data_IF_713500725397
#
_entry.id   IF_713500725397
#
_cell.length_a   1.000
_cell.length_b   1.000
_cell.length_c   1.000
_cell.angle_alpha   90.00
_cell.angle_beta   90.00
_cell.angle_gamma   90.00
#
_symmetry.space_group_name_H-M   'P 1'
#
loop_
_entity.id
_entity.type
_entity.pdbx_description
1 polymer ?
#
# COMPACT_ATOMS: atom_id res chain seq x y z
N UNK A 1 10.46 -30.03 14.40
CA UNK A 1 11.43 -29.38 13.27
C UNK A 1 10.45 -28.53 12.09
N UNK A 2 10.31 -27.39 12.58
CA UNK A 2 9.70 -26.55 10.89
C UNK A 2 11.02 -25.78 10.12
N UNK A 3 10.63 -26.38 9.36
CA UNK A 3 11.99 -25.87 8.14
C UNK A 3 12.08 -24.41 8.02
N UNK A 4 13.46 -24.10 7.71
CA UNK A 4 13.52 -22.27 7.84
C UNK A 4 12.99 -21.70 6.61
N UNK A 5 12.62 -22.54 5.55
CA UNK A 5 12.28 -22.17 4.26
C UNK A 5 10.73 -22.68 4.25
N UNK A 6 9.75 -22.43 5.34
CA UNK A 6 8.56 -22.72 4.84
C UNK A 6 7.60 -21.47 6.46
N UNK A 7 7.66 -20.01 6.58
CA UNK A 7 7.33 -20.06 7.63
C UNK A 7 5.91 -20.00 8.02
N UNK A 8 4.81 -20.04 7.13
CA UNK A 8 3.41 -20.13 7.02
C UNK A 8 2.41 -21.03 6.52
N UNK A 9 2.27 -21.42 8.05
CA UNK A 9 1.23 -22.83 8.35
C UNK A 9 -0.24 -22.61 7.96
N UNK A 10 -0.75 -21.29 7.40
CA UNK A 10 -1.94 -20.59 7.18
C UNK A 10 -1.49 -18.76 7.24
N UNK A 11 -1.82 -17.77 6.39
CA UNK A 11 -2.13 -16.83 6.82
C UNK A 11 -2.70 -16.17 8.04
N UNK A 12 -3.91 -16.79 8.25
CA UNK A 12 -4.36 -16.79 9.58
C UNK A 12 -3.70 -16.64 10.72
N UNK A 13 -3.58 -17.77 11.09
CA UNK A 13 -2.16 -18.03 11.81
C UNK A 13 -0.88 -17.10 12.38
N UNK A 14 -0.67 -16.45 10.91
CA UNK A 14 0.22 -15.40 10.78
C UNK A 14 0.05 -14.23 11.67
N UNK A 15 -1.16 -13.58 11.03
CA UNK A 15 -1.82 -12.73 11.33
C UNK A 15 -2.13 -12.63 12.81
N UNK A 16 -2.48 -13.82 13.41
CA UNK A 16 -2.88 -13.99 14.86
C UNK A 16 -1.42 -13.51 15.38
N UNK A 17 -0.10 -14.52 15.18
CA UNK A 17 0.56 -14.37 15.72
C UNK A 17 1.46 -12.63 15.66
N UNK A 18 1.15 -12.31 14.64
CA UNK A 18 1.54 -10.70 14.92
C UNK A 18 0.93 -9.82 15.22
N UNK A 19 -0.39 -10.32 15.56
CA UNK A 19 -1.28 -9.59 16.53
C UNK A 19 -0.74 -10.20 17.94
N UNK A 20 -0.60 -10.98 18.38
CA UNK A 20 -0.04 -11.00 19.63
C UNK A 20 1.27 -10.87 20.05
N UNK A 21 1.98 -10.76 19.01
CA UNK A 21 3.89 -9.92 19.53
C UNK A 21 3.63 -8.64 19.49
N UNK A 22 2.34 -7.93 18.95
CA UNK A 22 2.23 -6.65 18.95
C UNK A 22 1.01 -5.84 19.38
N UNK A 23 0.73 -6.64 20.98
CA UNK A 23 -0.36 -5.76 21.03
C UNK A 23 -1.18 -4.26 21.51
N UNK A 24 -1.87 -3.80 20.93
CA UNK A 24 -2.49 -2.94 21.13
C UNK A 24 -3.07 -2.39 22.71
N UNK A 25 -2.62 -0.95 23.42
CA UNK A 25 -2.60 -0.70 24.69
C UNK A 25 -4.28 -1.11 25.05
N UNK A 26 -5.09 -0.67 23.75
CA UNK A 26 -6.47 -1.06 24.22
C UNK A 26 -7.00 -2.48 22.99
N UNK A 27 -7.28 -3.31 23.40
CA UNK A 27 -7.08 -5.00 22.24
C UNK A 27 -8.08 -4.84 21.12
N UNK A 28 -8.22 -4.39 20.46
CA UNK A 28 -8.71 -4.23 18.89
C UNK A 28 -8.96 -5.77 18.96
N UNK A 29 -10.32 -6.37 18.34
CA UNK A 29 -10.33 -7.43 17.70
C UNK A 29 -9.87 -7.62 16.42
N UNK A 30 -9.52 -8.81 15.73
CA UNK A 30 -8.97 -8.64 14.50
C UNK A 30 -10.12 -8.61 13.80
N UNK A 31 -11.43 -8.66 14.05
CA UNK A 31 -12.69 -7.86 13.51
C UNK A 31 -13.35 -6.37 13.33
N UNK A 32 -11.89 -5.53 14.41
CA UNK A 32 -12.33 -4.15 14.70
C UNK A 32 -11.38 -3.28 13.87
N UNK A 33 -10.62 -4.53 13.41
CA UNK A 33 -9.79 -3.58 12.06
C UNK A 33 -10.27 -3.43 10.88
N UNK A 34 -10.44 -2.07 10.29
CA UNK A 34 -11.04 -2.50 9.04
C UNK A 34 -12.15 -2.35 9.10
N UNK A 35 -13.08 -1.64 9.83
CA UNK A 35 -14.52 -2.07 10.09
C UNK A 35 -15.17 -0.95 9.29
N UNK A 36 -15.92 -1.32 8.11
CA UNK A 36 -16.72 0.10 7.05
C UNK A 36 -17.55 -0.18 7.43
N UNK A 37 -18.63 -1.22 8.42
CA UNK A 37 -20.12 -1.21 8.39
C UNK A 37 -20.55 -0.53 9.45
N UNK A 38 -19.69 0.33 10.43
CA UNK A 38 -19.83 1.33 11.62
C UNK A 38 -18.63 1.91 12.13
N UNK A 39 -17.92 2.85 10.88
CA UNK A 39 -16.74 3.46 11.13
C UNK A 39 -16.64 4.08 12.04
N UNK A 40 -15.39 4.33 13.11
CA UNK A 40 -15.06 5.26 13.69
C UNK A 40 -15.12 6.75 13.41
N UNK A 41 -15.22 7.40 11.88
CA UNK A 41 -14.63 8.23 11.22
C UNK A 41 -15.88 8.79 10.05
N UNK A 42 -16.95 9.03 10.23
CA UNK A 42 -17.96 9.91 9.54
C UNK A 42 -16.88 10.01 7.95
N UNK A 43 -15.54 10.85 7.75
CA UNK A 43 -15.03 10.88 6.81
C UNK A 43 -14.30 9.83 5.87
N UNK A 44 -14.29 8.59 6.77
CA UNK A 44 -13.56 7.54 5.66
C UNK A 44 -14.59 6.98 4.65
N UNK A 45 -15.94 7.32 4.64
CA UNK A 45 -16.78 7.17 3.89
C UNK A 45 -17.01 8.08 2.31
N UNK A 46 -16.90 9.18 3.06
CA UNK A 46 -17.20 10.27 2.27
C UNK A 46 -15.40 10.40 1.35
N UNK A 47 -14.51 10.17 1.82
CA UNK A 47 -13.37 9.47 1.72
C UNK A 47 -13.26 8.78 0.42
N UNK A 48 -14.01 7.12 -0.15
CA UNK A 48 -14.19 6.51 -0.38
C UNK A 48 -15.22 6.63 -1.75
N UNK A 49 -16.34 7.40 -1.24
CA UNK A 49 -17.02 7.83 -2.25
C UNK A 49 -16.66 9.17 -2.91
N UNK A 50 -15.28 9.61 -2.72
CA UNK A 50 -14.60 10.67 -3.98
C UNK A 50 -14.10 9.63 -4.69
N UNK A 51 -13.15 8.61 -3.82
CA UNK A 51 -12.31 7.88 -4.69
C UNK A 51 -12.87 6.93 -6.05
N UNK A 52 -13.63 6.14 -5.28
CA UNK A 52 -14.80 5.71 -6.29
C UNK A 52 -15.46 6.13 -7.49
N UNK A 53 -16.01 7.60 -7.24
CA UNK A 53 -16.72 8.19 -8.27
C UNK A 53 -15.35 9.20 -9.32
N UNK A 54 -13.88 9.66 -8.83
CA UNK A 54 -12.75 10.50 -9.57
C UNK A 54 -11.89 9.23 -10.34
N UNK A 55 -11.81 8.06 -9.72
CA UNK A 55 -10.64 7.19 -10.17
C UNK A 55 -11.09 6.31 -11.19
N UNK A 56 -11.13 7.32 -12.26
CA UNK A 56 -11.19 6.81 -14.11
C UNK A 56 -9.82 6.41 -14.88
N UNK A 57 -10.34 5.67 -15.66
CA UNK A 57 -9.13 5.48 -16.47
C UNK A 57 -8.17 6.79 -17.19
N UNK A 58 -9.03 7.42 -17.83
CA UNK A 58 -8.80 8.55 -18.05
C UNK A 58 -8.12 9.19 -17.07
N UNK A 59 -8.31 9.47 -15.67
CA UNK A 59 -7.83 10.00 -14.62
C UNK A 59 -6.55 9.86 -14.08
N UNK A 60 -6.57 8.23 -13.97
CA UNK A 60 -4.86 7.56 -14.04
C UNK A 60 -3.72 7.56 -14.88
N UNK A 61 -4.42 7.75 -15.83
CA UNK A 61 -3.42 7.86 -17.09
C UNK A 61 -2.61 9.17 -17.19
N UNK A 62 -4.19 10.33 -16.60
CA UNK A 62 -3.22 11.26 -16.85
C UNK A 62 -1.98 11.84 -15.37
N UNK A 63 -2.14 11.03 -14.59
CA UNK A 63 -1.86 10.78 -12.88
C UNK A 63 -0.18 10.69 -13.08
N UNK A 64 -0.25 9.22 -13.80
CA UNK A 64 0.55 8.62 -14.54
C UNK A 64 1.62 9.74 -15.26
N UNK A 65 1.38 10.01 -16.30
CA UNK A 65 1.79 11.48 -17.24
C UNK A 65 2.81 12.51 -16.11
N UNK A 66 1.67 13.16 -15.58
CA UNK A 66 2.12 14.39 -14.41
C UNK A 66 2.84 13.53 -13.92
N UNK A 67 3.07 12.72 -12.96
CA UNK A 67 3.96 12.85 -11.67
C UNK A 67 5.20 11.59 -11.79
N UNK A 68 4.98 11.18 -12.88
CA UNK A 68 6.06 10.02 -13.10
C UNK A 68 7.49 10.54 -13.76
N UNK A 69 7.33 11.64 -13.99
CA UNK A 69 7.94 12.64 -14.78
C UNK A 69 9.64 12.64 -13.50
N UNK A 70 8.92 12.68 -12.22
CA UNK A 70 9.71 12.86 -11.00
C UNK A 70 10.48 14.46 -10.54
N UNK A 71 9.78 15.28 -11.27
CA UNK A 71 9.93 17.03 -11.54
C UNK A 71 9.58 17.84 -10.60
N UNK A 72 9.06 17.37 -8.98
CA UNK A 72 8.13 18.06 -8.28
C UNK A 72 9.33 18.49 -7.03
N UNK A 73 10.28 17.70 -6.77
CA UNK A 73 11.59 17.71 -5.64
C UNK A 73 12.46 16.83 -5.69
N UNK A 74 14.00 16.87 -5.30
CA UNK A 74 14.81 15.69 -4.92
C UNK A 74 15.46 16.15 -3.45
N UNK A 75 15.33 15.09 -2.74
CA UNK A 75 15.61 14.80 -1.32
C UNK A 75 16.15 14.20 -1.04
N UNK A 76 17.28 13.73 -0.16
CA UNK A 76 17.78 12.61 0.59
C UNK A 76 16.56 11.60 0.69
N UNK A 77 16.89 10.43 0.85
CA UNK A 77 15.14 9.44 1.17
C UNK A 77 14.87 9.36 2.29
N UNK A 78 15.96 10.16 3.72
CA UNK A 78 15.35 10.31 5.11
C UNK A 78 14.54 11.39 5.01
N UNK A 79 15.26 12.54 4.26
CA UNK A 79 14.56 13.98 3.82
C UNK A 79 12.99 13.91 3.06
N UNK A 80 12.62 12.78 2.41
CA UNK A 80 11.67 12.25 1.90
C UNK A 80 10.49 11.95 3.25
N UNK A 81 10.96 11.39 3.81
CA UNK A 81 10.35 10.92 5.04
C UNK A 81 10.22 12.16 6.15
N UNK A 82 10.79 12.62 6.25
CA UNK A 82 10.84 13.95 7.23
C UNK A 82 9.68 15.11 6.63
N UNK A 83 9.77 14.66 4.93
CA UNK A 83 8.50 15.36 4.45
C UNK A 83 7.23 14.87 4.48
N UNK A 84 7.43 13.48 4.04
CA UNK A 84 5.94 12.86 4.44
C UNK A 84 5.44 13.06 5.84
N UNK A 85 6.42 13.14 6.60
CA UNK A 85 5.75 13.11 8.20
C UNK A 85 4.98 15.02 8.12
N UNK A 86 5.20 15.49 7.40
CA UNK A 86 4.24 16.60 7.56
C UNK A 86 2.74 16.86 6.93
N UNK A 87 2.76 15.43 6.89
CA UNK A 87 1.40 15.02 6.26
C UNK A 87 0.14 14.17 7.52
N UNK A 88 -0.72 14.62 7.45
CA UNK A 88 -1.72 14.06 8.52
C UNK A 88 -2.98 13.00 7.36
N UNK A 89 -2.97 11.64 7.49
CA UNK A 89 -3.44 10.75 6.52
C UNK A 89 -4.95 10.64 7.27
N UNK A 90 -6.38 10.75 6.33
CA UNK A 90 -7.41 11.29 6.65
C UNK A 90 -8.22 9.71 6.28
N UNK A 91 -7.60 8.92 5.57
CA UNK A 91 -8.41 7.64 5.14
C UNK A 91 -8.20 6.23 6.21
N UNK A 92 -7.34 6.17 6.96
CA UNK A 92 -6.81 5.75 7.52
C UNK A 92 -7.93 5.59 8.96
N UNK A 93 -8.79 4.66 9.22
CA UNK A 93 -9.85 4.69 10.83
C UNK A 93 -8.66 4.20 12.13
N UNK A 94 -7.87 3.83 12.02
CA UNK A 94 -6.83 3.07 12.42
C UNK A 94 -5.62 3.94 13.65
N UNK A 95 -5.72 5.34 13.19
CA UNK A 95 -4.17 6.20 13.01
C UNK A 95 -4.29 7.30 13.88
N UNK A 96 -3.85 7.85 14.94
CA UNK A 96 -3.59 9.40 15.11
C UNK A 96 -2.02 9.13 15.29
N UNK A 97 -1.09 8.07 14.85
CA UNK A 97 0.07 8.45 14.41
C UNK A 97 0.79 9.27 13.45
N UNK A 98 1.86 9.62 14.25
CA UNK A 98 2.89 10.50 12.77
C UNK A 98 3.30 9.19 11.49
N UNK A 99 3.46 9.65 10.47
CA UNK A 99 4.10 8.87 9.46
C UNK A 99 4.86 8.13 9.62
N UNK A 100 6.04 8.74 10.26
CA UNK A 100 7.22 8.15 10.60
C UNK A 100 7.34 7.43 11.96
N UNK A 101 6.40 7.27 12.56
CA UNK A 101 5.97 6.10 13.62
C UNK A 101 5.65 5.12 12.95
N UNK A 102 4.83 5.34 12.15
CA UNK A 102 3.90 3.98 11.15
C UNK A 102 4.92 3.28 10.78
N UNK A 103 5.70 3.93 9.30
CA UNK A 103 6.77 2.87 8.60
C UNK A 103 7.94 2.75 9.69
N UNK A 104 8.51 3.28 10.93
CA UNK A 104 9.43 2.84 11.60
C UNK A 104 8.42 1.03 12.00
N UNK A 105 7.47 1.72 12.74
CA UNK A 105 6.85 0.32 13.62
C UNK A 105 6.49 -1.02 12.68
N UNK A 106 6.30 -0.83 11.71
CA UNK A 106 6.41 -1.58 10.40
C UNK A 106 7.63 -1.82 10.29
N UNK A 107 8.63 -1.14 9.65
CA UNK A 107 9.53 -1.98 9.80
C UNK A 107 11.01 -2.28 10.58
N UNK A 108 10.75 -2.06 11.93
CA UNK A 108 11.15 -2.77 13.25
C UNK A 108 10.71 -4.01 13.70
N UNK A 109 9.48 -4.44 13.28
CA UNK A 109 8.70 -5.38 13.27
C UNK A 109 8.58 -6.57 12.36
N UNK A 110 9.32 -6.08 11.22
CA UNK A 110 10.17 -6.87 10.29
C UNK A 110 11.52 -6.79 10.24
N UNK A 111 12.40 -6.05 10.84
CA UNK A 111 13.57 -6.61 11.77
C UNK A 111 13.33 -7.44 12.93
N UNK A 112 12.57 -7.32 13.61
CA UNK A 112 12.45 -8.03 15.08
C UNK A 112 12.30 -9.99 14.54
N UNK A 113 11.68 -9.65 13.85
CA UNK A 113 11.37 -11.48 13.36
C UNK A 113 12.41 -12.08 11.85
N UNK A 114 13.70 -11.15 12.15
CA UNK A 114 14.60 -11.61 11.15
C UNK A 114 14.73 -11.37 10.14
N UNK A 115 13.56 -10.94 9.08
CA UNK A 115 13.48 -11.09 7.64
C UNK A 115 14.72 -10.73 7.10
N UNK A 116 15.26 -10.07 5.88
CA UNK A 116 16.21 -10.07 4.91
C UNK A 116 16.02 -8.07 4.94
N UNK A 117 17.09 -7.75 5.17
CA UNK A 117 17.04 -6.21 5.07
C UNK A 117 16.81 -5.52 4.04
N UNK A 118 16.65 -5.78 2.95
CA UNK A 118 15.65 -5.57 1.78
C UNK A 118 13.83 -5.02 2.29
N UNK A 119 13.56 -6.39 3.22
CA UNK A 119 12.43 -6.58 3.63
C UNK A 119 11.55 -5.08 4.39
N UNK A 120 12.89 -5.05 5.38
CA UNK A 120 13.05 -4.56 6.68
C UNK A 120 12.90 -2.65 5.84
N UNK A 121 13.77 -2.51 4.75
CA UNK A 121 13.70 -1.35 4.03
C UNK A 121 12.60 -1.51 3.17
N UNK A 122 11.53 -2.08 2.79
CA UNK A 122 10.52 -2.04 2.33
C UNK A 122 9.36 -1.46 3.20
N UNK A 123 9.48 -2.26 5.08
CA UNK A 123 8.13 -1.35 5.45
C UNK A 123 8.57 0.07 5.95
N UNK A 124 10.05 0.28 5.77
CA UNK A 124 10.70 1.74 5.60
C UNK A 124 10.02 2.42 4.98
N UNK A 125 9.38 2.07 3.80
CA UNK A 125 9.17 3.16 2.29
C UNK A 125 8.11 2.99 1.81
N UNK A 126 7.42 1.77 2.22
CA UNK A 126 5.64 1.55 1.65
C UNK A 126 4.95 2.72 1.15
N UNK A 127 4.95 3.52 2.61
CA UNK A 127 4.02 4.78 2.39
C UNK A 127 4.83 5.94 2.03
N UNK A 128 5.79 5.31 1.62
CA UNK A 128 6.60 7.48 0.97
C UNK A 128 5.99 8.11 -0.18
N UNK A 129 5.14 7.15 -0.71
CA UNK A 129 4.53 7.67 -2.18
C UNK A 129 3.38 8.65 -1.86
N UNK A 130 2.75 8.70 0.08
CA UNK A 130 2.09 9.82 0.15
C UNK A 130 2.88 11.19 0.28
N UNK A 131 3.71 11.52 -0.12
CA UNK A 131 4.16 12.47 -0.31
C UNK A 131 3.44 13.22 -1.55
N UNK A 132 2.54 12.41 -2.45
CA UNK A 132 1.43 13.19 -3.40
C UNK A 132 0.62 14.19 -2.75
N UNK A 133 0.09 14.09 -1.68
CA UNK A 133 -1.05 14.89 -0.93
C UNK A 133 0.29 16.32 -0.69
N UNK A 134 1.47 16.57 -0.45
CA UNK A 134 2.00 17.52 0.03
C UNK A 134 2.56 18.19 -1.61
N UNK A 135 2.32 17.67 -2.76
CA UNK A 135 2.13 18.23 -4.15
C UNK A 135 1.13 18.46 -4.33
N UNK A 136 -0.30 18.82 -3.18
CA UNK A 136 -1.23 19.43 -3.74
C UNK A 136 -2.43 18.33 -3.78
N UNK A 137 -2.23 16.74 -3.91
CA UNK A 137 -3.10 16.19 -4.43
C UNK A 137 -4.14 15.56 -3.61
N UNK A 138 -5.47 15.68 -3.85
CA UNK A 138 -6.43 15.36 -2.98
C UNK A 138 -6.21 13.88 -2.34
N UNK A 139 -6.40 14.02 -0.86
CA UNK A 139 -6.27 12.10 -0.34
C UNK A 139 -6.51 11.28 -0.90
N UNK A 140 -7.78 11.25 -1.27
CA UNK A 140 -8.59 10.51 -2.38
C UNK A 140 -7.90 10.04 -3.93
N UNK A 141 -6.42 10.54 -4.03
CA UNK A 141 -5.99 10.35 -5.25
C UNK A 141 -4.80 9.89 -5.00
N UNK A 142 -4.40 9.76 -3.57
CA UNK A 142 -3.38 9.17 -2.85
C UNK A 142 -3.37 7.89 -2.29
N UNK A 143 -4.21 7.67 -1.45
CA UNK A 143 -4.39 6.63 0.05
C UNK A 143 -5.43 6.12 -0.34
N UNK A 144 -5.81 4.79 0.68
CA UNK A 144 -6.74 4.24 0.54
C UNK A 144 -6.26 2.97 0.00
N UNK A 145 -7.77 1.97 -0.31
CA UNK A 145 -7.43 0.82 -1.09
C UNK A 145 -7.55 1.28 -2.67
N UNK A 146 -6.54 0.35 -3.57
CA UNK A 146 -6.23 -0.01 -5.04
C UNK A 146 -7.16 -0.64 -5.61
N UNK A 147 -7.42 -0.41 -6.30
CA UNK A 147 -8.34 -1.30 -7.74
C UNK A 147 -7.95 -1.40 -8.99
N UNK A 148 -8.26 -2.36 -9.89
CA UNK A 148 -7.91 -2.06 -11.38
C UNK A 148 -9.02 -1.21 -12.07
N UNK A 149 -8.25 -0.18 -12.49
CA UNK A 149 -9.48 1.20 -13.46
C UNK A 149 -9.51 0.71 -14.86
N UNK A 150 -10.24 0.36 -15.83
CA UNK A 150 -10.24 -0.04 -17.18
C UNK A 150 -11.06 -1.53 -17.05
N UNK A 151 -11.55 -1.56 -16.43
CA UNK A 151 -12.12 -3.19 -16.36
C UNK A 151 -13.74 -3.12 -15.25
N UNK A 152 -14.17 -4.22 -15.10
CA UNK A 152 -15.42 -3.91 -14.27
C UNK A 152 -15.13 -3.77 -12.66
N UNK A 153 -15.59 -3.00 -12.02
CA UNK A 153 -15.33 -2.88 -10.75
C UNK A 153 -15.90 -4.24 -9.83
N UNK A 154 -14.94 -4.72 -9.35
CA UNK A 154 -15.64 -5.98 -7.89
C UNK A 154 -16.54 -5.35 -7.40
N UNK A 155 -17.25 -6.21 -6.29
CA UNK A 155 -18.41 -5.96 -5.42
C UNK A 155 -17.21 -6.22 -4.06
N UNK A 156 -16.37 -6.52 -4.40
CA UNK A 156 -15.04 -7.40 -3.47
C UNK A 156 -14.53 -5.75 -2.54
N UNK A 157 -14.70 -4.83 -3.54
CA UNK A 157 -14.08 -3.51 -3.53
C UNK A 157 -14.74 -2.64 -2.16
N UNK A 158 -14.42 -2.24 -1.34
CA UNK A 158 -14.56 -1.58 0.02
C UNK A 158 -15.98 -0.45 -0.54
N UNK A 159 -16.86 -0.56 0.07
CA UNK A 159 -17.87 0.15 -0.82
C UNK A 159 -18.58 0.74 -1.90
N UNK A 160 -18.19 -0.78 -2.83
CA UNK A 160 -18.94 -1.08 -4.21
C UNK A 160 -19.67 -0.20 -4.82
N UNK A 161 -20.94 0.26 -4.05
CA UNK A 161 -21.95 1.00 -4.25
C UNK A 161 -21.73 2.31 -4.80
N UNK A 162 -20.51 2.69 -4.43
CA UNK A 162 -19.99 4.30 -5.21
C UNK A 162 -19.71 4.36 -6.25
N UNK A 163 -19.51 3.35 -7.02
CA UNK A 163 -19.23 2.96 -8.41
C UNK A 163 -19.99 3.32 -9.05
N UNK A 164 -21.43 3.36 -8.64
CA UNK A 164 -22.46 3.95 -9.61
C UNK A 164 -22.38 5.20 -9.82
N UNK A 165 -21.65 5.87 -9.25
CA UNK A 165 -21.27 7.57 -9.60
C UNK A 165 -19.62 7.70 -10.27
N UNK A 166 -19.61 6.49 -10.97
CA UNK A 166 -18.11 6.18 -11.53
C UNK A 166 -18.59 6.42 -12.99
N UNK A 167 -17.98 7.01 -14.05
CA UNK A 167 -18.15 7.55 -16.12
C UNK A 167 -18.09 6.00 -15.95
N UNK A 168 -17.03 5.31 -15.50
CA UNK A 168 -16.26 4.31 -16.30
C UNK A 168 -17.32 2.92 -16.11
N UNK A 169 -18.12 3.44 -15.44
CA UNK A 169 -19.02 2.04 -14.43
C UNK A 169 -20.41 1.74 -16.11
N UNK A 170 -20.57 3.17 -16.94
CA UNK A 170 -21.11 3.09 -17.90
C UNK A 170 -20.69 2.95 -19.50
N UNK A 171 -19.56 2.83 -19.56
CA UNK A 171 -19.18 2.85 -20.80
C UNK A 171 -18.23 1.58 -21.30
N UNK A 172 -19.06 1.13 -22.05
CA UNK A 172 -18.90 -0.17 -23.17
C UNK A 172 -17.29 -0.46 -23.16
N UNK A 173 -16.09 0.67 -23.46
CA UNK A 173 -14.80 -0.02 -23.24
C UNK A 173 -14.40 -0.50 -21.74
N UNK A 174 -14.84 0.35 -20.62
CA UNK A 174 -14.25 -0.84 -19.39
C UNK A 174 -15.29 -1.24 -18.71
N UNK A 175 -16.72 -1.35 -18.63
CA UNK A 175 -17.75 -1.84 -17.37
C UNK A 175 -17.83 -3.56 -17.95
N UNK A 176 -16.83 -4.23 -19.01
CA UNK A 176 -17.00 -5.61 -18.94
C UNK A 176 -15.85 -5.96 -17.95
N UNK A 177 -15.70 -7.46 -18.08
CA UNK A 177 -14.98 -8.03 -17.09
C UNK A 177 -13.42 -7.98 -17.69
N UNK A 178 -13.23 -8.10 -18.69
CA UNK A 178 -11.59 -7.60 -19.10
C UNK A 178 -11.57 -5.77 -19.93
N UNK A 179 -12.55 -5.42 -20.06
CA UNK A 179 -12.67 -3.81 -20.81
C UNK A 179 -11.37 -3.76 -21.35
N UNK A 180 -10.52 -2.67 -21.09
CA UNK A 180 -9.42 -2.91 -22.20
C UNK A 180 -7.95 -3.71 -22.11
N UNK A 181 -8.27 -4.95 -21.07
CA UNK A 181 -7.18 -5.87 -20.29
C UNK A 181 -7.27 -7.00 -21.64
N UNK A 182 -6.25 -7.78 -21.35
CA UNK A 182 -6.50 -9.06 -22.18
C UNK A 182 -6.47 -10.04 -21.19
N UNK A 183 -7.17 -11.28 -21.01
CA UNK A 183 -6.89 -12.23 -20.21
C UNK A 183 -6.19 -12.77 -20.04
N UNK A 184 -5.45 -12.92 -18.45
CA UNK A 184 -4.76 -13.32 -17.89
C UNK A 184 -3.32 -12.62 -18.36
N UNK A 185 -3.41 -11.00 -18.60
CA UNK A 185 -2.42 -10.27 -19.17
C UNK A 185 -0.87 -9.65 -18.13
N UNK A 186 -1.45 -10.20 -16.64
CA UNK A 186 -0.33 -9.79 -15.71
C UNK A 186 -0.58 -8.89 -15.07
N UNK A 187 -0.59 -8.02 -13.78
CA UNK A 187 -0.84 -7.07 -13.03
C UNK A 187 0.07 -5.76 -13.63
N UNK A 188 1.43 -5.83 -13.92
CA UNK A 188 2.01 -5.19 -14.96
C UNK A 188 1.74 -4.65 -15.89
N UNK A 189 0.70 -5.01 -16.80
CA UNK A 189 -0.21 -4.57 -17.65
C UNK A 189 -1.55 -4.33 -17.30
N UNK A 190 -1.67 -3.80 -15.44
CA UNK A 190 -3.32 -3.33 -15.24
C UNK A 190 -2.91 -2.04 -15.24
N UNK A 191 -3.73 -0.80 -15.37
CA UNK A 191 -3.50 -0.11 -14.63
C UNK A 191 -4.17 0.40 -13.11
N UNK A 192 -3.99 0.28 -12.24
CA UNK A 192 -4.11 0.27 -10.90
C UNK A 192 -4.70 2.16 -11.02
N UNK A 193 -6.03 1.97 -9.99
CA UNK A 193 -6.23 3.22 -8.97
C UNK A 193 -5.10 3.81 -8.86
N UNK A 194 -5.10 5.17 -9.30
CA UNK A 194 -3.86 6.46 -9.05
C UNK A 194 -3.55 6.87 -7.19
N UNK A 195 -2.43 6.44 -7.08
CA UNK A 195 -1.79 6.29 -5.70
C UNK A 195 -0.80 6.31 -4.89
N UNK A 196 0.31 5.93 -3.58
CA UNK A 196 0.98 6.15 -3.16
C UNK A 196 1.81 4.64 -3.88
N UNK A 197 0.92 3.73 -3.72
CA UNK A 197 1.77 2.27 -4.71
C UNK A 197 2.28 2.44 -5.38
N UNK A 198 1.46 2.84 -6.80
CA UNK A 198 1.99 2.82 -7.94
C UNK A 198 3.47 4.29 -7.90
N UNK A 199 3.12 5.45 -7.59
CA UNK A 199 3.99 5.70 -7.68
C UNK A 199 5.35 5.64 -6.90
N UNK A 200 5.41 5.21 -5.51
CA UNK A 200 6.85 4.39 -4.76
C UNK A 200 7.20 3.33 -5.96
N UNK A 201 6.54 2.47 -6.51
CA UNK A 201 6.93 1.40 -7.50
C UNK A 201 7.91 2.34 -8.30
N UNK A 202 7.48 2.98 -8.68
CA UNK A 202 8.15 3.72 -10.42
C UNK A 202 9.02 4.31 -10.17
N UNK A 203 9.13 5.26 -8.69
CA UNK A 203 10.62 5.56 -8.04
C UNK A 203 11.38 4.30 -7.57
N UNK A 204 11.25 3.04 -7.01
CA UNK A 204 11.87 2.26 -6.54
C UNK A 204 12.53 1.04 -7.45
N UNK A 205 11.86 0.95 -9.00
CA UNK A 205 12.17 -0.02 -9.65
C UNK A 205 13.40 -0.67 -9.91
N UNK A 206 14.03 0.87 -9.85
CA UNK A 206 15.36 -0.30 -10.50
C UNK A 206 16.12 0.05 -9.33
N UNK A 207 15.80 -0.30 -8.04
CA UNK A 207 16.86 -0.35 -7.08
C UNK A 207 16.61 -1.53 -6.22
N UNK A 208 15.41 -1.73 -5.93
CA UNK A 208 14.69 -2.61 -4.82
C UNK A 208 14.60 -3.90 -5.54
N UNK A 209 14.56 -5.31 -4.71
CA UNK A 209 14.29 -6.62 -5.41
C UNK A 209 12.37 -6.88 -5.52
N UNK A 210 12.40 -7.44 -7.16
CA UNK A 210 11.56 -8.09 -7.09
C UNK A 210 10.04 -8.13 -5.78
N UNK A 211 10.25 -8.83 -5.05
CA UNK A 211 9.80 -9.56 -4.16
C UNK A 211 9.27 -7.41 -3.59
N UNK A 212 9.93 -6.96 -3.17
CA UNK A 212 10.41 -5.48 -2.36
C UNK A 212 8.71 -4.46 -3.33
N UNK A 213 9.27 -4.69 -4.52
CA UNK A 213 8.27 -3.95 -5.82
C UNK A 213 7.37 -4.45 -5.57
N UNK A 214 6.77 -5.46 -5.42
CA UNK A 214 5.28 -6.25 -5.55
C UNK A 214 4.50 -5.69 -4.38
N UNK A 215 5.41 -5.89 -2.68
CA UNK A 215 4.49 -5.43 -1.99
C UNK A 215 5.05 -3.83 -1.76
N UNK A 216 5.64 -3.00 -2.10
CA UNK A 216 5.05 -1.53 -2.29
C UNK A 216 3.87 -1.10 -3.48
N UNK A 217 4.46 -2.02 -4.76
CA UNK A 217 3.01 -1.90 -5.36
C UNK A 217 2.01 -2.41 -5.37
N UNK A 218 1.69 -3.01 -4.61
CA UNK A 218 0.04 -3.98 -4.45
C UNK A 218 -0.37 -4.12 -2.72
N UNK A 219 0.71 -3.73 -1.87
CA UNK A 219 -0.26 -3.47 -0.77
C UNK A 219 -1.45 -2.90 -0.16
N UNK A 220 -1.91 -1.72 -1.03
CA UNK A 220 -3.27 -1.53 -0.96
C UNK A 220 -4.42 -2.03 -2.04
N UNK A 221 -3.81 -3.43 -2.56
CA UNK A 221 -4.99 -4.25 -3.14
C UNK A 221 -5.48 -5.20 -2.44
N UNK A 222 -6.35 -4.78 -1.36
CA UNK A 222 -6.80 -5.06 -0.70
C UNK A 222 -8.02 -6.68 -1.12
N UNK A 223 -8.80 -6.25 -2.47
CA UNK A 223 -10.00 -6.57 -3.01
C UNK A 223 -8.77 -7.89 -3.58
N UNK A 224 -7.85 -7.95 -3.90
CA UNK A 224 -7.02 -8.77 -4.49
C UNK A 224 -6.34 -9.99 -3.01
N UNK A 225 -5.54 -8.85 -2.35
CA UNK A 225 -4.94 -10.11 -1.30
C UNK A 225 -5.25 -10.33 -0.27
N UNK A 226 -6.36 -10.06 -0.45
CA UNK A 226 -7.62 -10.92 1.30
C UNK A 226 -8.58 -11.17 0.26
N UNK A 227 -9.81 -10.76 -0.40
CA UNK A 227 -10.98 -10.91 -1.35
C UNK A 227 -10.71 -12.05 -2.14
N UNK A 228 -8.83 -12.26 -2.75
CA UNK A 228 -8.87 -12.73 -3.57
C UNK A 228 -9.56 -12.79 -5.38
N UNK A 229 -9.94 -11.60 -5.14
CA UNK A 229 -10.92 -10.39 -6.53
C UNK A 229 -9.81 -10.53 -7.83
N UNK A 230 -10.17 -10.20 -9.23
CA UNK A 230 -9.10 -9.76 -10.11
C UNK A 230 -8.24 -11.27 -10.50
N UNK A 231 -8.26 -12.18 -10.05
CA UNK A 231 -7.48 -13.71 -10.25
C UNK A 231 -7.61 -13.68 -12.11
N UNK A 232 -8.79 -13.05 -12.74
CA UNK A 232 -8.92 -13.16 -14.38
C UNK A 232 -8.29 -12.01 -15.25
N UNK A 233 -7.05 -11.03 -14.57
CA UNK A 233 -6.10 -10.35 -14.65
C UNK A 233 -4.95 -10.78 -14.30
N UNK A 234 -4.38 -11.35 -13.38
CA UNK A 234 -3.56 -11.97 -12.61
C UNK A 234 -2.94 -13.07 -13.73
N UNK A 235 -1.72 -13.10 -13.50
CA UNK A 235 -0.69 -14.30 -14.20
C UNK A 235 -0.18 -15.06 -13.38
N UNK A 236 0.68 -16.27 -13.78
CA UNK A 236 1.25 -17.44 -12.07
C UNK A 236 2.20 -16.47 -12.10
N UNK A 237 2.86 -15.15 -12.51
CA UNK A 237 3.87 -14.43 -11.69
C UNK A 237 3.22 -13.75 -10.75
N UNK A 238 2.26 -13.41 -11.19
CA UNK A 238 1.54 -11.94 -10.18
C UNK A 238 1.33 -13.50 -8.56
N UNK A 239 0.38 -14.75 -9.10
CA UNK A 239 0.49 -15.46 -7.97
C UNK A 239 1.70 -15.69 -7.16
N UNK A 240 2.35 -15.87 -7.75
CA UNK A 240 3.76 -16.37 -7.12
C UNK A 240 4.20 -15.15 -5.91
N UNK A 241 3.78 -13.88 -6.66
CA UNK A 241 4.66 -12.35 -6.20
C UNK A 241 3.42 -11.97 -5.22
N UNK A 242 1.97 -12.21 -5.31
CA UNK A 242 1.42 -12.29 -4.32
C UNK A 242 1.32 -12.55 -2.98
N UNK A 243 1.95 -13.99 -2.78
CA UNK A 243 2.66 -14.46 -1.36
C UNK A 243 3.25 -13.57 -0.66
N UNK A 244 4.34 -12.69 -1.45
CA UNK A 244 4.93 -11.85 -0.55
C UNK A 244 4.00 -10.65 -0.07
N UNK A 245 3.42 -10.25 -0.83
CA UNK A 245 2.03 -9.08 -0.67
C UNK A 245 1.47 -9.73 0.69
N UNK A 246 0.77 -10.57 0.70
CA UNK A 246 0.18 -11.13 2.06
C UNK A 246 0.89 -11.54 3.52
N UNK A 247 2.22 -11.60 2.86
CA UNK A 247 3.32 -11.97 4.29
C UNK A 247 3.58 -10.07 4.70
N UNK A 248 3.41 -9.18 3.48
CA UNK A 248 3.80 -8.03 4.63
C UNK A 248 2.59 -7.41 5.17
N UNK A 249 1.69 -7.33 4.20
CA UNK A 249 0.42 -7.00 5.13
C UNK A 249 -0.02 -6.93 6.18
N UNK A 250 0.55 -8.10 7.32
CA UNK A 250 0.31 -8.23 8.87
C UNK A 250 1.01 -6.80 9.30
N UNK A 251 2.05 -7.18 9.02
CA UNK A 251 3.43 -5.72 9.10
C UNK A 251 2.85 -4.51 9.35
N UNK A 252 2.32 -4.23 7.99
CA UNK A 252 1.71 -3.06 7.71
C UNK A 252 0.44 -2.94 8.88
N UNK A 253 -0.39 -3.73 8.88
CA UNK A 253 -1.98 -3.31 9.48
C UNK A 253 -1.59 -3.70 11.01
N UNK A 254 -0.94 -4.43 11.61
CA UNK A 254 -1.20 -4.29 12.71
C UNK A 254 0.01 -4.45 14.06
N UNK A 255 1.33 -3.69 13.27
CA UNK A 255 2.96 -3.07 13.92
C UNK A 255 2.31 -2.57 14.92
N UNK A 256 1.59 -1.90 15.27
CA UNK A 256 1.32 -1.09 16.06
C UNK A 256 1.18 -1.22 17.75
N UNK A 257 2.26 -0.49 18.19
CA UNK A 257 3.03 -0.99 18.98
C UNK A 257 2.85 0.21 20.34
N UNK A 258 2.85 -0.14 21.79
CA UNK A 258 2.46 0.93 22.67
C UNK A 258 3.33 1.87 23.19
N UNK A 259 4.71 0.70 22.61
CA UNK A 259 6.06 1.38 22.97
C UNK A 259 6.32 2.27 21.18
N UNK A 260 6.34 3.11 20.90
CA UNK A 260 7.08 4.38 20.19
C UNK A 260 8.66 3.99 19.96
N UNK A 261 8.59 3.93 18.34
CA UNK A 261 10.17 3.79 18.06
C UNK A 261 10.74 5.37 18.23
N UNK A 262 12.04 5.08 18.75
CA UNK A 262 12.84 5.83 19.17
C UNK A 262 13.81 6.59 17.93
N UNK A 263 13.41 7.83 17.57
CA UNK A 263 13.65 7.80 16.26
C UNK A 263 15.31 8.50 16.21
N UNK A 264 15.92 8.59 16.76
CA UNK A 264 17.56 9.17 17.43
C UNK A 264 18.24 7.87 17.36
N UNK A 265 17.36 6.66 17.83
CA UNK A 265 18.38 5.61 17.88
C UNK A 265 18.48 4.62 16.62
N UNK A 266 17.19 4.24 15.81
CA UNK A 266 17.23 4.15 14.77
C UNK A 266 17.79 4.58 13.69
N UNK A 267 17.84 6.17 13.30
CA UNK A 267 18.13 6.94 12.32
C UNK A 267 19.43 6.21 11.74
N UNK A 268 20.83 6.22 12.76
CA UNK A 268 21.62 5.50 12.00
C UNK A 268 21.38 4.28 11.34
N UNK A 269 20.78 2.77 11.51
CA UNK A 269 20.68 2.03 10.93
C UNK A 269 20.32 2.14 9.93
N UNK A 270 18.77 3.02 9.76
CA UNK A 270 18.12 3.52 8.30
C UNK A 270 18.65 3.94 7.66
N UNK A 271 19.12 4.46 8.07
CA UNK A 271 20.03 5.33 7.04
C UNK A 271 21.46 4.79 6.32
N UNK A 272 22.22 3.94 7.23
CA UNK A 272 23.04 2.62 6.59
C UNK A 272 22.56 1.93 5.54
N UNK A 273 20.84 1.63 5.68
CA UNK A 273 20.07 0.64 5.35
C UNK A 273 19.76 1.09 3.52
N UNK A 274 19.29 2.88 3.90
CA UNK A 274 19.19 3.52 2.89
C UNK A 274 20.03 3.14 1.85
N UNK A 275 21.74 3.35 2.40
CA UNK A 275 22.70 3.83 1.65
C UNK A 275 23.23 2.76 0.99
N UNK A 276 22.91 1.74 1.44
CA UNK A 276 23.02 -0.22 0.74
C UNK A 276 22.21 -0.11 -0.48
N UNK A 277 20.98 0.60 -0.78
CA UNK A 277 19.81 0.41 -1.57
C UNK A 277 19.46 1.18 -2.52
N UNK A 278 19.71 2.56 -2.24
CA UNK A 278 19.49 3.66 -2.38
C UNK A 278 20.00 5.14 -3.00
N UNK A 279 20.21 5.30 -4.02
CA UNK A 279 21.11 6.68 -4.48
C UNK A 279 20.88 7.77 -3.35
N UNK A 280 21.92 8.63 -3.26
CA UNK A 280 22.17 9.62 -2.20
C UNK A 280 21.06 10.62 -2.14
N UNK A 281 20.40 10.48 -2.85
CA UNK A 281 19.31 11.39 -3.38
C UNK A 281 18.00 10.61 -4.40
N UNK A 282 16.94 10.75 -3.99
CA UNK A 282 15.44 10.93 -5.33
C UNK A 282 15.16 11.86 -5.56
N UNK A 283 14.05 11.99 -6.89
CA UNK A 283 13.19 12.97 -7.30
C UNK A 283 12.18 11.88 -7.48
N UNK A 284 11.64 13.27 -7.07
CA UNK A 284 9.66 12.97 -6.28
C UNK A 284 9.06 13.53 -7.01
#
# INVERSE_FOLDING_TARGET
MISETAPLASLDVWEDDVLSRYPQPEHKAKEDYRNYDTPERDTVREFYRLNHTYQTYDFVREKEREFLKFDKKELPVWGAMEFLNTLVDDSDPDTDLDQLQHLLQTAESIRADGHPDWFVLTGFLHDMGKVLCLFGEPQWAVVGDTFPVGCAHSDKIVYPEFFANNPDSYDEKYNTKYGVYEPNCGLRNVHMSWGHDEYLYQIMKDYMPEPALYMMRYHSFYSQHREEAYNHLMDDHDHEMFKWVRKFNPYDLYSKSPKPPVVSELKPYYEDLIAKYLPATLKL
#
